data_IF_817515986638
#
_entry.id   IF_817515986638
#
_cell.length_a   1.000
_cell.length_b   1.000
_cell.length_c   1.000
_cell.angle_alpha   90.00
_cell.angle_beta   90.00
_cell.angle_gamma   90.00
#
_symmetry.space_group_name_H-M   'P 1'
#
loop_
_entity.id
_entity.type
_entity.pdbx_description
1 polymer ?
#
# COMPACT_ATOMS: atom_id res chain seq x y z
N UNK A 1 38.76 64.31 35.50
CA UNK A 1 39.40 63.77 36.70
C UNK A 1 40.11 62.33 36.40
N UNK A 2 41.16 61.86 36.92
CA UNK A 2 41.97 60.88 36.38
C UNK A 2 41.35 60.08 37.62
N UNK A 3 41.36 58.59 37.55
CA UNK A 3 42.90 57.97 36.81
C UNK A 3 41.83 56.36 36.99
N UNK A 4 41.81 55.43 35.84
CA UNK A 4 43.01 54.39 35.25
C UNK A 4 42.58 52.51 35.93
N UNK A 5 42.25 51.69 35.15
CA UNK A 5 43.22 50.70 35.20
C UNK A 5 42.96 49.90 33.93
N UNK A 6 43.55 49.62 33.56
CA UNK A 6 44.34 48.44 32.89
C UNK A 6 43.78 47.18 32.90
N UNK A 7 44.10 46.05 32.11
CA UNK A 7 44.21 45.92 30.36
C UNK A 7 44.20 44.00 30.52
N UNK A 8 44.29 43.43 29.21
CA UNK A 8 44.88 42.11 28.77
C UNK A 8 43.63 41.25 28.68
N UNK A 9 43.39 41.11 27.54
CA UNK A 9 43.31 39.56 26.85
C UNK A 9 44.82 38.85 27.03
N UNK A 10 45.57 37.81 26.73
CA UNK A 10 45.01 36.77 25.46
C UNK A 10 45.35 35.37 25.54
N UNK A 11 44.86 34.47 24.61
CA UNK A 11 45.56 33.19 23.54
C UNK A 11 45.17 32.32 24.51
N UNK A 12 44.68 31.26 23.54
CA UNK A 12 44.56 30.64 22.53
C UNK A 12 45.66 29.89 22.79
N UNK A 13 46.03 28.59 22.95
CA UNK A 13 46.35 27.08 22.02
C UNK A 13 46.58 25.98 22.77
N UNK A 14 45.86 24.92 22.55
CA UNK A 14 46.46 22.93 22.14
C UNK A 14 47.66 23.03 23.25
N UNK A 15 47.27 21.52 23.94
CA UNK A 15 47.93 20.67 24.26
C UNK A 15 47.70 19.10 23.99
N UNK A 16 47.77 18.30 23.34
CA UNK A 16 47.22 17.03 22.73
C UNK A 16 47.66 16.02 24.25
N UNK A 17 46.86 14.81 24.35
CA UNK A 17 47.41 13.91 25.72
C UNK A 17 47.57 12.78 24.44
N UNK A 18 48.55 11.58 24.24
CA UNK A 18 48.19 10.50 23.61
C UNK A 18 48.10 9.83 24.29
N UNK A 19 47.78 8.34 23.98
CA UNK A 19 46.65 7.37 23.97
C UNK A 19 47.40 6.20 25.02
N UNK A 20 46.41 5.30 25.95
CA UNK A 20 47.14 3.77 25.93
C UNK A 20 47.32 3.78 27.44
N UNK A 21 46.14 3.92 28.29
CA UNK A 21 45.80 2.53 29.83
C UNK A 21 44.82 2.95 30.26
N UNK A 22 43.44 2.49 29.56
CA UNK A 22 42.08 2.17 30.49
C UNK A 22 41.74 1.47 29.95
N UNK A 23 42.02 -0.13 29.87
CA UNK A 23 41.58 -1.73 29.80
C UNK A 23 41.14 -1.83 31.12
N UNK A 24 39.56 -1.49 31.63
CA UNK A 24 38.99 -1.80 32.97
C UNK A 24 37.34 -1.60 32.20
N UNK A 25 36.79 -2.48 31.55
CA UNK A 25 35.30 -3.15 31.36
C UNK A 25 34.00 -2.01 31.63
N UNK A 26 33.80 -1.81 30.41
CA UNK A 26 32.28 -0.60 29.88
C UNK A 26 31.24 -2.37 30.36
N UNK A 27 30.34 -2.18 30.81
CA UNK A 27 29.19 -2.99 30.87
C UNK A 27 28.10 -2.87 29.68
N UNK A 28 28.18 -4.17 28.84
CA UNK A 28 27.26 -4.88 27.78
C UNK A 28 26.40 -3.51 27.31
N UNK A 29 26.10 -3.00 26.09
CA UNK A 29 24.92 -2.37 26.24
C UNK A 29 23.86 -3.03 25.94
N UNK A 30 22.92 -2.24 26.92
CA UNK A 30 21.86 -2.79 27.28
C UNK A 30 21.08 -2.57 25.88
N UNK A 31 20.24 -3.64 25.25
CA UNK A 31 19.40 -3.33 23.67
C UNK A 31 18.45 -2.15 23.92
N UNK A 32 18.56 -1.11 23.83
CA UNK A 32 18.08 0.00 23.93
C UNK A 32 16.11 -0.91 22.83
N UNK A 33 14.81 0.04 23.62
CA UNK A 33 14.08 -0.86 23.13
C UNK A 33 13.39 -0.11 21.71
N UNK A 34 14.01 -1.22 20.94
CA UNK A 34 13.08 -1.62 19.56
C UNK A 34 12.07 -0.27 19.58
N UNK A 35 11.97 0.41 18.56
CA UNK A 35 11.08 1.51 18.22
C UNK A 35 9.58 0.41 18.16
N UNK A 36 8.84 0.34 19.22
CA UNK A 36 7.52 -0.12 18.61
C UNK A 36 6.83 0.66 17.39
N UNK A 37 7.19 -0.43 16.51
CA UNK A 37 6.44 0.05 15.13
C UNK A 37 4.78 0.95 15.26
N UNK A 38 4.76 2.00 15.17
CA UNK A 38 3.18 3.05 15.59
C UNK A 38 2.40 1.75 15.03
N UNK A 39 1.09 1.32 15.93
CA UNK A 39 0.08 1.00 15.76
C UNK A 39 -0.73 1.76 14.24
N UNK A 40 -0.63 0.53 13.20
CA UNK A 40 -1.28 0.86 11.85
C UNK A 40 -2.45 1.08 12.75
N UNK A 41 -2.84 2.64 11.97
CA UNK A 41 -4.76 2.76 13.11
C UNK A 41 -5.83 1.61 12.23
N UNK A 42 -5.86 0.69 12.89
CA UNK A 42 -6.90 -0.49 12.87
C UNK A 42 -8.14 -0.24 12.24
N UNK A 43 -8.57 1.13 11.91
CA UNK A 43 -9.45 1.66 10.96
C UNK A 43 -9.54 2.95 10.37
N UNK A 44 -8.91 2.94 8.83
CA UNK A 44 -9.00 4.39 7.98
C UNK A 44 -10.14 4.88 8.37
N UNK A 45 -9.55 6.56 8.61
CA UNK A 45 -10.57 7.05 8.60
C UNK A 45 -12.22 7.32 7.37
N UNK A 46 -13.05 7.35 7.95
CA UNK A 46 -13.98 7.11 6.98
C UNK A 46 -14.28 5.62 6.56
N UNK A 47 -13.78 4.66 6.78
CA UNK A 47 -13.75 3.23 6.43
C UNK A 47 -15.67 2.79 6.68
N UNK A 48 -15.71 2.05 5.55
CA UNK A 48 -17.12 1.46 5.53
C UNK A 48 -17.38 0.33 5.64
N UNK A 49 -16.38 -0.25 4.58
CA UNK A 49 -16.36 -1.82 4.19
C UNK A 49 -15.63 -2.60 3.41
N UNK A 50 -15.40 -3.86 3.70
CA UNK A 50 -14.26 -4.34 2.79
C UNK A 50 -14.65 -5.82 2.45
N UNK A 51 -14.13 -6.35 1.22
CA UNK A 51 -14.03 -7.51 1.08
C UNK A 51 -13.09 -7.89 0.40
N UNK A 52 -12.56 -9.38 0.91
CA UNK A 52 -11.26 -9.60 0.63
C UNK A 52 -11.45 -11.04 0.50
N UNK A 53 -11.01 -11.72 -0.66
CA UNK A 53 -11.01 -12.50 -1.58
C UNK A 53 -9.45 -13.49 -1.52
N UNK A 54 -9.41 -15.04 -1.14
CA UNK A 54 -8.27 -15.73 -0.70
C UNK A 54 -8.30 -16.84 -1.71
N UNK A 55 -7.47 -16.69 -2.60
CA UNK A 55 -8.38 -18.17 -3.61
C UNK A 55 -6.28 -18.79 -4.56
N UNK A 56 -5.89 -20.08 -4.01
CA UNK A 56 -4.57 -20.21 -3.96
C UNK A 56 -3.83 -19.08 -3.46
N UNK A 57 -2.26 -18.66 -4.37
CA UNK A 57 -1.95 -17.59 -3.75
C UNK A 57 -1.94 -15.91 -3.96
N UNK A 58 -3.46 -15.77 -4.76
CA UNK A 58 -3.80 -14.53 -4.97
C UNK A 58 -4.75 -13.84 -3.80
N UNK A 59 -4.84 -12.80 -3.29
CA UNK A 59 -5.14 -12.15 -2.46
C UNK A 59 -5.94 -11.06 -3.56
N UNK A 60 -7.67 -10.61 -3.45
CA UNK A 60 -7.97 -9.44 -4.15
C UNK A 60 -8.64 -9.22 -2.83
N UNK A 61 -8.54 -8.01 -2.50
CA UNK A 61 -9.28 -6.97 -1.66
C UNK A 61 -9.91 -5.55 -2.14
N UNK A 62 -11.06 -5.20 -1.95
CA UNK A 62 -11.92 -4.22 -2.53
C UNK A 62 -12.14 -3.61 -1.59
N UNK A 63 -12.06 -2.26 -0.66
CA UNK A 63 -12.41 -1.65 0.58
C UNK A 63 -13.08 -0.16 0.04
N UNK A 64 -14.11 0.22 0.73
CA UNK A 64 -14.63 1.07 0.56
C UNK A 64 -14.92 2.02 1.37
N UNK A 65 -15.27 3.82 1.44
CA UNK A 65 -14.43 4.73 2.31
C UNK A 65 -15.67 5.43 1.99
N UNK A 66 -16.11 6.38 2.87
CA UNK A 66 -17.45 7.37 3.04
C UNK A 66 -17.26 8.62 2.33
N UNK A 67 -15.81 8.44 1.92
CA UNK A 67 -16.13 9.76 0.64
C UNK A 67 -16.30 9.47 -0.75
N UNK A 68 -16.50 8.23 -0.84
CA UNK A 68 -16.76 7.62 -2.22
C UNK A 68 -15.67 7.37 -2.63
N UNK A 69 -14.16 7.24 -1.83
CA UNK A 69 -12.95 6.32 -2.79
C UNK A 69 -13.10 4.93 -2.39
N UNK A 70 -12.26 4.54 -3.36
CA UNK A 70 -12.52 2.85 -3.51
C UNK A 70 -10.94 2.07 -4.08
N UNK A 71 -10.81 1.65 -2.67
CA UNK A 71 -8.86 0.76 -3.50
C UNK A 71 -9.86 -0.55 -2.96
N UNK A 72 -9.25 -0.82 -4.31
CA UNK A 72 -8.47 -2.36 -4.64
C UNK A 72 -7.20 -2.67 -4.36
N UNK A 73 -7.09 -3.58 -3.67
CA UNK A 73 -5.40 -4.05 -3.38
C UNK A 73 -5.49 -5.60 -3.45
N UNK A 74 -4.43 -5.62 -5.05
CA UNK A 74 -4.25 -7.57 -5.74
C UNK A 74 -2.90 -7.92 -4.88
N UNK A 75 -2.99 -8.85 -4.31
CA UNK A 75 -1.67 -9.39 -3.38
C UNK A 75 -1.28 -10.70 -4.56
N UNK A 76 -0.13 -11.17 -5.26
CA UNK A 76 0.17 -12.26 -5.64
C UNK A 76 1.80 -12.15 -5.09
N UNK A 77 2.03 -13.60 -4.50
CA UNK A 77 3.39 -13.64 -3.31
C UNK A 77 3.50 -12.46 -2.99
N UNK A 78 5.30 -11.86 -3.70
CA UNK A 78 5.35 -10.69 -2.53
C UNK A 78 4.88 -9.24 -3.23
N UNK A 79 4.09 -9.42 -4.48
CA UNK A 79 3.83 -8.62 -5.13
C UNK A 79 2.56 -7.78 -4.63
N UNK A 80 2.22 -6.70 -4.55
CA UNK A 80 0.78 -5.40 -4.04
C UNK A 80 0.87 -5.28 -4.78
N UNK A 81 -0.54 -4.64 -5.68
CA UNK A 81 -0.79 -3.74 -6.89
C UNK A 81 -2.28 -3.24 -6.17
N UNK A 82 -2.19 -1.64 -5.98
CA UNK A 82 -3.15 -0.89 -6.07
C UNK A 82 -4.00 0.02 -7.12
N UNK A 83 -5.20 0.22 -6.96
CA UNK A 83 -5.78 0.92 -7.43
C UNK A 83 -6.75 1.20 -6.85
N UNK A 84 -7.35 3.28 -6.98
CA UNK A 84 -7.86 3.93 -6.51
C UNK A 84 -8.95 4.20 -7.51
N UNK A 85 -10.24 4.17 -6.97
CA UNK A 85 -11.52 4.94 -8.00
C UNK A 85 -12.33 5.33 -7.17
N UNK A 86 -13.31 6.20 -7.56
CA UNK A 86 -14.09 7.03 -6.86
C UNK A 86 -15.62 6.75 -7.14
N UNK A 87 -16.29 6.70 -6.34
CA UNK A 87 -17.72 6.13 -6.99
C UNK A 87 -18.57 7.47 -6.57
N UNK A 88 -19.52 7.79 -7.49
CA UNK A 88 -20.50 8.63 -7.47
C UNK A 88 -21.74 8.87 -6.17
N UNK A 89 -21.75 9.94 -5.72
CA UNK A 89 -22.86 10.18 -4.74
C UNK A 89 -23.88 8.97 -4.75
N UNK A 90 -24.91 8.85 -5.36
CA UNK A 90 -25.89 7.82 -5.22
C UNK A 90 -25.49 6.57 -5.43
N UNK A 91 -24.22 5.56 -5.89
CA UNK A 91 -23.87 4.77 -6.05
C UNK A 91 -23.12 4.42 -4.68
N UNK A 92 -22.50 5.17 -3.89
CA UNK A 92 -21.89 5.50 -2.71
C UNK A 92 -22.78 5.41 -1.56
N UNK A 93 -24.07 5.86 -1.44
CA UNK A 93 -25.01 5.82 -0.83
C UNK A 93 -25.49 4.54 -0.49
N UNK A 94 -25.60 3.62 -1.94
CA UNK A 94 -26.91 2.20 -1.82
C UNK A 94 -25.54 1.12 -1.51
N UNK A 95 -24.30 1.40 -1.96
CA UNK A 95 -23.13 0.52 -1.33
C UNK A 95 -23.30 0.59 -0.07
N UNK A 96 -22.96 1.65 0.57
CA UNK A 96 -22.93 1.96 2.74
C UNK A 96 -24.04 1.58 2.99
N UNK A 97 -25.09 1.75 2.57
CA UNK A 97 -26.65 1.26 3.26
C UNK A 97 -26.38 -0.31 2.95
N UNK A 98 -26.23 -0.73 1.98
CA UNK A 98 -26.21 -2.20 1.86
C UNK A 98 -25.32 -2.93 2.30
N UNK A 99 -23.87 -2.62 2.52
CA UNK A 99 -22.67 -2.88 3.56
C UNK A 99 -23.31 -3.16 4.90
N UNK A 100 -23.89 -1.93 5.26
CA UNK A 100 -24.28 -2.02 6.80
C UNK A 100 -25.31 -2.63 7.03
N UNK A 101 -26.17 -2.98 6.17
CA UNK A 101 -27.41 -3.98 6.56
C UNK A 101 -26.86 -5.41 7.11
N UNK A 102 -25.68 -5.77 6.48
CA UNK A 102 -24.59 -7.11 7.36
C UNK A 102 -24.42 -7.05 8.49
N UNK A 103 -24.26 -5.88 9.31
CA UNK A 103 -24.52 -5.51 11.11
C UNK A 103 -26.00 -6.20 11.73
N UNK A 104 -26.99 -6.51 10.72
CA UNK A 104 -28.02 -7.10 11.03
C UNK A 104 -27.54 -8.83 11.99
N UNK A 105 -26.77 -9.01 10.89
CA UNK A 105 -26.17 -10.36 10.94
C UNK A 105 -24.95 -10.62 12.24
N UNK A 106 -25.76 -11.90 13.28
CA UNK A 106 -24.97 -12.76 14.13
C UNK A 106 -24.00 -13.27 13.32
N UNK A 107 -22.87 -13.03 13.79
CA UNK A 107 -21.41 -13.85 13.41
C UNK A 107 -21.44 -14.92 13.77
N UNK A 108 -22.33 -15.33 14.92
CA UNK A 108 -22.10 -16.86 15.42
C UNK A 108 -23.03 -17.72 14.45
N UNK A 109 -24.16 -17.27 13.85
CA UNK A 109 -25.25 -17.68 12.49
C UNK A 109 -24.39 -18.07 11.70
N UNK A 110 -23.53 -17.73 11.26
CA UNK A 110 -22.63 -17.86 10.06
C UNK A 110 -21.48 -18.91 10.09
N UNK A 111 -22.37 -20.33 10.19
CA UNK A 111 -21.14 -21.39 10.38
C UNK A 111 -20.51 -21.26 9.30
N UNK A 112 -19.07 -21.41 9.00
CA UNK A 112 -18.32 -21.86 8.83
C UNK A 112 -17.99 -23.26 8.29
N UNK A 113 -18.84 -23.72 7.53
CA UNK A 113 -18.41 -24.81 7.12
C UNK A 113 -16.93 -25.25 6.78
N UNK A 114 -16.91 -26.29 8.00
CA UNK A 114 -15.03 -26.40 7.91
C UNK A 114 -14.39 -26.15 6.85
N UNK A 115 -13.54 -25.47 7.29
CA UNK A 115 -12.77 -24.96 5.96
C UNK A 115 -11.97 -26.35 5.55
N UNK A 116 -11.92 -27.20 4.54
CA UNK A 116 -11.50 -28.11 3.95
C UNK A 116 -9.99 -27.52 3.98
N UNK A 117 -9.04 -26.96 4.86
CA UNK A 117 -7.82 -26.60 4.50
C UNK A 117 -6.96 -27.54 3.38
N UNK A 118 -7.09 -28.07 2.96
CA UNK A 118 -6.83 -29.21 1.73
C UNK A 118 -7.47 -28.49 0.08
N UNK A 119 -8.40 -27.98 0.37
CA UNK A 119 -9.40 -27.53 -1.07
C UNK A 119 -8.66 -25.89 -1.64
N UNK A 120 -7.40 -25.84 -1.34
CA UNK A 120 -6.78 -24.91 -2.35
C UNK A 120 -7.75 -24.04 -3.44
N UNK A 121 -8.42 -24.64 -3.96
CA UNK A 121 -9.25 -24.14 -5.65
C UNK A 121 -10.86 -23.41 -4.89
N UNK A 122 -11.18 -23.14 -3.47
CA UNK A 122 -12.26 -22.80 -2.97
C UNK A 122 -11.84 -21.04 -2.74
N UNK A 123 -12.23 -20.41 -3.34
CA UNK A 123 -11.91 -19.11 -2.77
C UNK A 123 -12.63 -18.84 -1.31
N UNK A 124 -11.87 -18.51 -0.89
CA UNK A 124 -12.11 -17.91 1.10
C UNK A 124 -12.24 -16.51 0.87
N UNK A 125 -13.66 -16.04 1.42
CA UNK A 125 -14.19 -14.57 1.76
C UNK A 125 -14.01 -14.39 2.95
N UNK A 126 -13.28 -13.01 3.22
CA UNK A 126 -13.47 -11.83 4.39
C UNK A 126 -14.29 -10.70 4.09
N UNK A 127 -15.31 -10.63 4.78
CA UNK A 127 -16.11 -9.55 4.18
C UNK A 127 -16.31 -8.60 6.32
N UNK A 128 -15.35 -7.17 5.98
CA UNK A 128 -15.37 -6.78 7.00
C UNK A 128 -16.27 -5.27 6.77
N UNK A 129 -17.35 -4.87 7.93
CA UNK A 129 -17.72 -3.90 7.56
C UNK A 129 -17.95 -3.08 9.06
N UNK A 130 -17.54 -1.58 9.17
CA UNK A 130 -17.62 -1.11 10.01
C UNK A 130 -19.08 -0.58 10.75
N UNK A 131 -18.94 -0.96 12.06
CA UNK A 131 -19.90 -0.35 12.92
C UNK A 131 -20.04 1.42 13.23
N UNK A 132 -20.88 1.58 13.67
CA UNK A 132 -21.64 3.00 13.83
C UNK A 132 -21.09 3.38 14.82
N UNK A 133 -20.15 3.01 15.62
CA UNK A 133 -19.47 3.38 17.25
C UNK A 133 -18.01 3.11 16.30
N UNK A 134 -17.47 2.60 15.47
CA UNK A 134 -16.20 2.83 15.03
C UNK A 134 -15.56 1.47 15.10
N UNK A 135 -16.34 0.38 16.00
CA UNK A 135 -16.34 -1.31 15.56
C UNK A 135 -16.19 -1.77 14.52
N UNK A 136 -15.60 -3.22 14.10
CA UNK A 136 -15.84 -3.48 13.18
C UNK A 136 -16.17 -5.07 13.12
N UNK A 137 -17.26 -5.20 12.01
CA UNK A 137 -17.82 -6.92 12.29
C UNK A 137 -17.05 -7.46 11.25
N UNK A 138 -16.49 -9.03 11.41
CA UNK A 138 -16.25 -9.30 10.62
C UNK A 138 -16.56 -11.15 10.20
N UNK A 139 -17.04 -11.08 8.89
CA UNK A 139 -17.46 -12.58 8.51
C UNK A 139 -16.76 -13.01 7.79
N UNK A 140 -16.28 -14.21 8.34
CA UNK A 140 -15.31 -15.31 7.18
C UNK A 140 -16.23 -16.71 6.52
N UNK A 141 -16.09 -16.79 5.25
CA UNK A 141 -17.02 -17.39 4.65
C UNK A 141 -16.33 -18.19 3.59
N UNK A 142 -16.93 -19.22 2.54
CA UNK A 142 -16.51 -19.74 1.20
C UNK A 142 -17.80 -19.75 0.19
N UNK A 143 -17.18 -19.87 -0.77
CA UNK A 143 -18.25 -19.89 -1.79
C UNK A 143 -19.41 -21.13 -1.95
N UNK A 144 -19.16 -22.03 -0.82
CA UNK A 144 -20.48 -23.06 -0.22
C UNK A 144 -21.18 -22.68 1.07
N UNK A 145 -20.69 -21.67 1.66
CA UNK A 145 -21.32 -21.49 2.52
C UNK A 145 -22.86 -20.88 2.34
N UNK A 146 -23.64 -21.44 3.40
CA UNK A 146 -24.67 -20.44 3.13
C UNK A 146 -24.87 -19.42 3.82
N UNK A 147 -25.35 -18.25 3.36
CA UNK A 147 -25.03 -17.07 4.26
C UNK A 147 -26.27 -15.84 4.49
N UNK A 148 -26.66 -15.82 5.24
CA UNK A 148 -27.93 -14.76 5.42
C UNK A 148 -27.95 -13.31 4.13
N UNK A 149 -29.21 -13.33 3.67
CA UNK A 149 -29.21 -12.38 2.49
C UNK A 149 -28.66 -11.12 2.64
N UNK A 150 -28.83 -10.59 3.36
CA UNK A 150 -27.87 -9.06 3.93
C UNK A 150 -26.26 -9.32 3.89
N UNK A 151 -25.94 -10.57 4.02
CA UNK A 151 -24.38 -10.66 3.83
C UNK A 151 -24.06 -11.22 2.38
N UNK A 152 -25.18 -11.69 1.87
CA UNK A 152 -25.36 -12.24 0.31
C UNK A 152 -25.20 -10.99 -0.43
N UNK A 153 -25.54 -10.17 -0.17
CA UNK A 153 -26.32 -8.53 -0.81
C UNK A 153 -24.85 -7.89 -0.61
N UNK A 154 -24.13 -7.83 0.88
CA UNK A 154 -23.57 -6.90 1.13
C UNK A 154 -21.50 -7.57 0.05
N UNK A 155 -21.57 -8.56 0.45
CA UNK A 155 -20.64 -9.66 -0.96
C UNK A 155 -21.03 -8.99 -1.98
N UNK A 156 -22.01 -9.66 -2.68
CA UNK A 156 -22.48 -8.58 -4.20
C UNK A 156 -22.10 -7.49 -5.00
N UNK A 157 -22.66 -6.75 -3.95
CA UNK A 157 -22.29 -5.74 -4.05
C UNK A 157 -20.71 -4.87 -4.34
N UNK A 158 -20.04 -5.34 -3.10
CA UNK A 158 -18.68 -5.34 -3.38
C UNK A 158 -17.70 -6.01 -4.17
N UNK A 159 -18.30 -7.37 -4.71
CA UNK A 159 -17.93 -8.05 -5.74
C UNK A 159 -18.20 -7.34 -7.24
N UNK A 160 -19.62 -6.95 -7.40
CA UNK A 160 -19.85 -5.82 -8.73
C UNK A 160 -18.84 -4.37 -8.70
N UNK A 161 -18.84 -3.85 -7.68
CA UNK A 161 -17.46 -3.18 -7.27
C UNK A 161 -16.40 -3.35 -8.21
N UNK A 162 -15.91 -4.56 -7.57
CA UNK A 162 -14.09 -5.23 -8.20
C UNK A 162 -14.36 -5.76 -9.45
N UNK A 163 -15.82 -5.75 -9.96
CA UNK A 163 -15.33 -6.78 -11.62
C UNK A 163 -15.68 -5.10 -12.20
N UNK A 164 -16.53 -4.41 -11.85
CA UNK A 164 -16.63 -3.00 -12.70
C UNK A 164 -14.72 -2.53 -12.90
N UNK A 165 -14.03 -2.22 -11.52
CA UNK A 165 -12.78 -2.04 -11.52
C UNK A 165 -11.84 -2.57 -12.12
N UNK A 166 -11.75 -3.94 -12.03
CA UNK A 166 -11.50 -5.25 -13.28
C UNK A 166 -11.25 -4.75 -14.77
N UNK A 167 -12.87 -4.27 -15.04
CA UNK A 167 -12.50 -3.93 -16.54
C UNK A 167 -12.44 -2.71 -16.68
N UNK A 168 -11.98 -1.90 -15.82
CA UNK A 168 -11.96 -0.88 -16.11
C UNK A 168 -10.14 -0.87 -15.88
N UNK A 169 -9.34 -1.15 -15.26
CA UNK A 169 -8.54 -1.43 -14.86
C UNK A 169 -7.85 -2.40 -16.83
N UNK A 170 -8.26 -3.01 -17.32
CA UNK A 170 -8.02 -3.94 -18.28
C UNK A 170 -8.62 -3.22 -19.45
N UNK A 171 -9.20 -1.91 -19.28
CA UNK A 171 -9.70 -0.85 -20.42
C UNK A 171 -8.47 0.25 -20.11
N UNK A 172 -7.60 0.80 -19.33
CA UNK A 172 -6.66 1.44 -18.75
C UNK A 172 -4.99 0.88 -19.38
N UNK A 173 -5.36 -0.65 -18.64
CA UNK A 173 -3.66 -1.33 -19.04
C UNK A 173 -4.22 -1.94 -20.31
N UNK A 174 -4.01 -1.20 -21.04
CA UNK A 174 -4.04 -1.60 -22.66
C UNK A 174 -2.80 -0.75 -23.53
N UNK A 175 -2.47 0.30 -22.43
CA UNK A 175 -1.54 1.40 -23.28
C UNK A 175 0.14 0.02 -23.43
N UNK A 176 0.44 0.04 -24.93
CA UNK A 176 1.75 -1.02 -24.81
C UNK A 176 2.99 0.14 -24.37
N UNK A 177 4.17 -0.58 -23.79
CA UNK A 177 5.03 -0.32 -23.57
C UNK A 177 5.86 -0.86 -24.55
N UNK A 178 5.77 -1.44 -25.26
CA UNK A 178 6.50 -1.20 -26.49
C UNK A 178 7.98 -0.32 -26.93
N UNK A 179 7.35 0.68 -26.91
CA UNK A 179 7.85 1.70 -27.46
C UNK A 179 8.48 1.92 -26.38
N UNK A 180 8.61 1.66 -25.31
CA UNK A 180 9.76 2.70 -24.06
C UNK A 180 11.12 2.01 -24.45
N UNK A 181 11.64 3.16 -23.45
CA UNK A 181 13.43 3.27 -23.80
C UNK A 181 14.31 3.81 -22.43
N UNK A 182 15.20 3.35 -22.37
CA UNK A 182 16.54 3.93 -21.35
C UNK A 182 15.95 5.81 -21.42
N UNK A 183 15.94 5.89 -20.51
CA UNK A 183 15.68 7.01 -19.67
C UNK A 183 14.09 7.85 -19.46
N UNK A 184 13.08 6.93 -20.18
CA UNK A 184 11.76 7.34 -20.38
C UNK A 184 11.27 7.45 -18.57
N UNK A 185 10.47 8.25 -18.05
CA UNK A 185 9.59 8.73 -16.92
C UNK A 185 8.58 7.96 -16.96
N UNK A 186 8.41 7.14 -15.46
CA UNK A 186 6.97 6.37 -15.39
C UNK A 186 6.32 6.59 -14.10
N UNK A 187 5.21 7.16 -14.25
CA UNK A 187 4.37 7.49 -12.47
C UNK A 187 3.89 6.45 -12.04
N UNK A 188 3.91 5.82 -11.05
CA UNK A 188 3.83 4.44 -11.10
C UNK A 188 2.07 5.06 -9.88
N UNK A 189 1.10 3.90 -10.37
CA UNK A 189 -0.14 4.32 -10.05
C UNK A 189 -0.32 3.73 -8.67
N UNK A 190 0.30 3.32 -8.05
CA UNK A 190 -0.08 3.23 -6.21
C UNK A 190 -0.16 4.21 -5.55
N UNK A 191 1.21 5.29 -6.12
CA UNK A 191 1.70 6.05 -4.96
C UNK A 191 2.02 7.34 -5.24
N UNK A 192 1.66 7.51 -7.14
CA UNK A 192 1.94 8.63 -7.59
C UNK A 192 3.87 8.76 -8.01
N UNK A 193 4.64 7.84 -7.56
CA UNK A 193 5.85 7.95 -7.01
C UNK A 193 6.69 8.00 -8.59
N UNK A 194 7.78 8.90 -8.78
CA UNK A 194 8.32 8.87 -10.62
C UNK A 194 9.60 7.71 -10.51
N UNK A 195 9.37 7.09 -11.39
CA UNK A 195 10.86 6.05 -11.84
C UNK A 195 11.37 6.49 -13.29
N UNK A 196 12.57 6.08 -13.03
CA UNK A 196 13.03 6.05 -14.81
C UNK A 196 13.42 4.37 -15.21
N UNK A 197 13.24 4.17 -16.44
CA UNK A 197 13.64 3.59 -17.34
C UNK A 197 15.70 3.26 -17.19
N UNK A 198 16.13 2.87 -16.08
CA UNK A 198 17.77 3.23 -16.08
C UNK A 198 17.98 1.79 -16.92
N UNK A 199 17.58 0.95 -17.34
CA UNK A 199 17.91 -0.06 -18.36
C UNK A 199 16.97 -0.89 -19.56
N UNK A 200 17.03 -0.66 -20.56
CA UNK A 200 16.42 -1.85 -21.48
C UNK A 200 17.30 -3.03 -21.86
N UNK A 201 17.36 -4.24 -20.66
CA UNK A 201 18.49 -5.45 -21.36
C UNK A 201 17.86 -6.13 -22.41
N UNK A 202 18.07 -6.00 -23.58
CA UNK A 202 17.28 -6.29 -25.03
C UNK A 202 17.15 -7.96 -25.00
N UNK A 203 18.17 -8.38 -24.19
CA UNK A 203 18.23 -9.67 -23.82
C UNK A 203 17.41 -10.73 -23.10
N UNK A 204 17.36 -9.72 -21.94
CA UNK A 204 15.95 -9.95 -20.98
C UNK A 204 14.85 -9.57 -21.39
N UNK A 205 13.67 -10.14 -20.74
CA UNK A 205 12.18 -9.68 -21.27
C UNK A 205 11.96 -8.80 -20.42
N UNK A 206 12.60 -7.97 -20.05
CA UNK A 206 12.63 -6.82 -18.54
C UNK A 206 13.24 -5.45 -18.69
N UNK A 207 12.52 -4.58 -18.17
CA UNK A 207 13.37 -3.38 -17.93
C UNK A 207 13.46 -3.00 -16.49
N UNK A 208 14.74 -2.45 -16.63
CA UNK A 208 15.27 -2.03 -15.41
C UNK A 208 14.62 -0.52 -15.23
N UNK A 209 13.89 -0.38 -13.87
CA UNK A 209 13.08 0.73 -13.01
C UNK A 209 13.90 1.05 -11.66
N UNK A 210 14.46 2.63 -11.78
CA UNK A 210 14.77 3.59 -10.54
C UNK A 210 14.09 4.40 -10.24
N UNK A 211 13.84 4.82 -8.71
CA UNK A 211 13.12 5.56 -8.52
C UNK A 211 13.97 6.78 -8.90
N UNK A 212 13.40 7.77 -8.90
CA UNK A 212 13.95 9.32 -9.52
C UNK A 212 13.66 10.26 -7.84
N UNK A 213 15.06 10.59 -7.62
CA UNK A 213 15.34 11.94 -6.49
C UNK A 213 15.88 10.97 -5.05
N UNK A 214 16.12 9.38 -5.56
CA UNK A 214 16.44 9.17 -4.00
C UNK A 214 17.17 7.51 -4.13
N UNK A 215 16.88 7.31 -5.64
CA UNK A 215 17.35 5.52 -5.61
C UNK A 215 17.24 4.62 -4.87
N UNK A 216 16.04 4.74 -4.03
CA UNK A 216 15.66 3.86 -3.00
C UNK A 216 15.15 1.87 -3.41
N UNK A 217 14.52 2.73 -4.67
CA UNK A 217 13.48 1.02 -5.00
C UNK A 217 14.11 0.95 -6.31
N UNK A 218 14.87 -0.37 -6.77
CA UNK A 218 15.07 -0.91 -7.92
C UNK A 218 13.70 -1.56 -8.16
N UNK A 219 13.44 -2.25 -9.70
CA UNK A 219 12.42 -2.79 -9.81
C UNK A 219 12.79 -3.46 -11.41
N UNK A 220 12.85 -4.70 -11.30
CA UNK A 220 12.54 -5.32 -12.74
C UNK A 220 11.49 -5.97 -12.64
N UNK A 221 11.02 -5.48 -14.11
CA UNK A 221 9.46 -5.46 -14.62
C UNK A 221 9.78 -5.79 -15.96
N UNK A 222 8.48 -6.76 -16.67
CA UNK A 222 8.45 -7.26 -18.08
C UNK A 222 7.34 -5.91 -18.63
N UNK A 223 8.01 -5.60 -20.12
CA UNK A 223 6.70 -4.57 -20.93
C UNK A 223 5.08 -5.09 -20.33
N UNK A 224 4.99 -6.99 -20.47
CA UNK A 224 3.29 -6.93 -20.10
C UNK A 224 3.24 -6.85 -18.43
N UNK A 225 4.05 -5.98 -17.76
CA UNK A 225 3.78 -5.45 -16.69
C UNK A 225 3.88 -4.21 -16.32
N UNK A 226 4.83 -3.79 -17.29
CA UNK A 226 4.70 -2.12 -16.62
C UNK A 226 3.06 -1.32 -16.98
N UNK A 227 2.79 -1.94 -18.16
CA UNK A 227 0.83 -0.83 -17.66
C UNK A 227 0.64 -1.04 -16.88
N UNK A 228 0.74 -2.22 -15.86
CA UNK A 228 0.03 -2.70 -14.78
C UNK A 228 -0.09 -1.93 -13.43
N UNK A 229 1.43 -1.22 -13.66
CA UNK A 229 2.53 -1.16 -12.37
C UNK A 229 1.96 0.68 -12.72
N UNK A 230 2.54 1.17 -14.11
CA UNK A 230 2.74 2.87 -13.98
C UNK A 230 1.63 3.31 -15.06
N UNK A 231 1.19 4.04 -14.86
CA UNK A 231 -0.13 4.94 -15.78
C UNK A 231 1.04 5.23 -17.08
N UNK A 232 0.25 5.60 -18.22
CA UNK A 232 0.74 5.83 -19.52
C UNK A 232 1.89 7.08 -19.68
N UNK A 233 2.70 7.13 -20.46
CA UNK A 233 3.80 8.10 -20.47
C UNK A 233 2.74 9.26 -21.52
N UNK A 234 2.18 10.69 -20.32
CA UNK A 234 1.49 11.32 -21.13
C UNK A 234 2.74 12.39 -21.72
N UNK A 235 2.69 12.41 -22.97
CA UNK A 235 3.91 13.34 -24.10
C UNK A 235 4.30 14.62 -23.66
N UNK A 236 3.86 15.03 -22.55
CA UNK A 236 3.84 16.53 -22.54
C UNK A 236 4.03 16.54 -21.00
N UNK A 237 4.53 15.95 -20.22
CA UNK A 237 4.59 16.25 -18.57
C UNK A 237 6.22 17.14 -18.61
N UNK A 238 5.92 18.32 -17.98
CA UNK A 238 7.31 18.96 -17.97
C UNK A 238 8.57 18.07 -17.23
N UNK A 239 9.94 18.13 -17.45
CA UNK A 239 10.84 17.76 -16.33
C UNK A 239 10.77 18.66 -15.69
N UNK A 240 10.89 17.69 -14.17
CA UNK A 240 11.74 17.92 -13.00
C UNK A 240 13.10 18.42 -13.11
N UNK A 241 13.68 19.25 -13.00
CA UNK A 241 14.72 19.43 -12.78
C UNK A 241 15.41 18.82 -11.76
N UNK A 242 16.57 17.58 -11.90
CA UNK A 242 17.24 17.07 -10.80
C UNK A 242 18.67 17.72 -10.78
N UNK A 243 18.37 18.34 -9.29
CA UNK A 243 19.26 19.20 -8.70
C UNK A 243 20.53 18.33 -9.07
N UNK A 244 21.81 19.30 -9.55
CA UNK A 244 23.19 18.10 -9.87
C UNK A 244 23.70 18.14 -7.88
#
# INVERSE_FOLDING_TARGET
MNAALLLALPALLLGQVPASELFRTLPDPTPGPTPTAAPIPDTLPGFVASLTTTQAEVQDRVAVFADGTVLRTVRKGSRTTRFRHSLPAPERDLVVRVAREALTVDPARVEPRTVDAGNRALARHRLEVAGPEGDARVFEFDELTSVPLSLGRARGALEDLRGRIEKEEERQGRWDAKDLEEGDRLRRRSDGRWFVVERDDRLSRYLELVELGRALERMMLTRKEIPQVFEAPSGDDPTPAVPR
#
